data_IF_915436785369
#
_entry.id   IF_915436785369
#
_cell.length_a   1.000
_cell.length_b   1.000
_cell.length_c   1.000
_cell.angle_alpha   90.00
_cell.angle_beta   90.00
_cell.angle_gamma   90.00
#
_symmetry.space_group_name_H-M   'P 1'
#
loop_
_entity.id
_entity.type
_entity.pdbx_description
1 polymer ?
#
# COMPACT_ATOMS: atom_id res chain seq x y z
N UNK A 1 45.28 49.15 18.64
CA UNK A 1 43.98 48.97 18.27
C UNK A 1 44.46 47.41 18.02
N UNK A 2 43.51 46.69 18.97
CA UNK A 2 43.28 45.15 18.64
C UNK A 2 42.51 45.07 17.69
N UNK A 3 41.86 43.98 16.39
CA UNK A 3 40.96 44.07 16.11
C UNK A 3 39.80 43.11 16.59
N UNK A 4 38.55 43.37 16.54
CA UNK A 4 37.99 42.15 16.81
C UNK A 4 37.03 41.79 15.95
N UNK A 5 37.62 40.19 15.80
CA UNK A 5 37.61 39.32 15.00
C UNK A 5 36.00 38.51 15.06
N UNK A 6 34.78 38.97 14.33
CA UNK A 6 33.55 38.80 14.18
C UNK A 6 33.81 37.26 13.62
N UNK A 7 32.89 36.60 14.73
CA UNK A 7 33.19 35.03 14.31
C UNK A 7 31.18 34.91 13.91
N UNK A 8 30.87 35.09 12.67
CA UNK A 8 29.94 34.61 11.75
C UNK A 8 29.23 33.34 11.91
N UNK A 9 28.50 33.07 12.93
CA UNK A 9 27.66 31.52 13.00
C UNK A 9 27.51 31.44 11.94
N UNK A 10 27.59 30.53 11.18
CA UNK A 10 26.43 30.24 9.64
C UNK A 10 25.55 29.10 10.59
N UNK A 11 24.77 29.38 11.17
CA UNK A 11 23.81 28.49 11.46
C UNK A 11 23.02 27.69 10.34
N UNK A 12 23.51 26.55 10.44
CA UNK A 12 23.05 25.23 9.14
C UNK A 12 21.56 25.30 9.63
N UNK A 13 21.15 25.98 8.92
CA UNK A 13 19.29 25.47 8.51
C UNK A 13 19.03 24.23 8.24
N UNK A 14 19.36 22.86 8.91
CA UNK A 14 18.75 21.72 8.42
C UNK A 14 17.49 21.62 7.99
N UNK A 15 17.70 21.70 6.48
CA UNK A 15 16.41 21.71 5.12
C UNK A 15 16.11 20.24 5.71
N UNK A 16 14.48 19.99 5.78
CA UNK A 16 14.20 18.54 6.08
C UNK A 16 14.39 18.31 4.35
N UNK A 17 15.14 16.95 4.96
CA UNK A 17 15.08 16.45 3.32
C UNK A 17 13.98 15.96 2.78
N UNK A 18 12.98 16.51 2.39
CA UNK A 18 11.87 16.25 1.51
C UNK A 18 11.88 14.56 0.90
N UNK A 19 10.90 13.67 2.03
CA UNK A 19 11.09 12.12 1.25
C UNK A 19 10.93 12.36 -0.08
N UNK A 20 11.91 11.39 -1.04
CA UNK A 20 11.63 11.48 -2.19
C UNK A 20 10.18 10.75 -2.73
N UNK A 21 9.69 11.52 -3.78
CA UNK A 21 8.58 10.68 -4.29
C UNK A 21 9.56 9.39 -5.32
N UNK A 22 8.99 7.73 -5.15
CA UNK A 22 9.41 7.01 -5.83
C UNK A 22 8.24 6.31 -6.40
N UNK A 23 7.79 6.28 -7.59
CA UNK A 23 6.92 6.05 -8.15
C UNK A 23 6.68 4.21 -8.55
N UNK A 24 6.06 3.71 -8.26
CA UNK A 24 6.19 2.56 -8.02
C UNK A 24 5.61 1.55 -9.58
N UNK A 25 6.37 1.34 -10.82
CA UNK A 25 5.93 1.47 -11.59
C UNK A 25 5.98 0.01 -12.47
N UNK A 26 6.22 -1.21 -11.41
CA UNK A 26 6.38 -2.56 -11.77
C UNK A 26 6.05 -3.45 -10.45
N UNK A 27 6.01 -4.57 -10.91
CA UNK A 27 5.61 -5.53 -9.84
C UNK A 27 6.96 -5.97 -8.96
N UNK A 28 6.74 -6.41 -7.95
CA UNK A 28 7.51 -6.75 -7.13
C UNK A 28 8.18 -8.52 -7.40
N UNK A 29 9.10 -8.66 -7.51
CA UNK A 29 9.46 -10.20 -8.18
C UNK A 29 10.16 -10.50 -7.31
N UNK A 30 11.45 -9.38 -6.44
CA UNK A 30 11.99 -10.37 -5.46
C UNK A 30 12.11 -9.51 -4.02
N UNK A 31 12.98 -10.14 -2.62
CA UNK A 31 13.02 -9.52 -1.83
C UNK A 31 12.84 -7.55 -2.01
N UNK A 32 12.49 -6.69 -1.64
CA UNK A 32 12.18 -5.20 -1.23
C UNK A 32 11.88 -5.05 -0.21
N UNK A 33 12.62 -3.71 -0.24
CA UNK A 33 12.68 -2.98 0.86
C UNK A 33 12.21 -1.69 0.45
N UNK A 34 10.86 -0.94 1.71
CA UNK A 34 10.72 0.58 1.58
C UNK A 34 11.34 1.25 2.69
N UNK A 35 11.57 2.46 2.27
CA UNK A 35 12.29 2.93 3.59
C UNK A 35 11.76 4.15 3.58
N UNK A 36 11.94 4.28 5.02
CA UNK A 36 10.87 5.67 5.59
C UNK A 36 11.23 7.10 5.04
N UNK A 37 12.82 7.06 4.58
CA UNK A 37 12.98 7.96 3.87
C UNK A 37 12.56 8.42 2.56
N UNK A 38 11.31 7.69 1.84
CA UNK A 38 10.95 7.64 0.95
C UNK A 38 9.39 8.14 0.82
N UNK A 39 8.50 8.40 -0.08
CA UNK A 39 7.37 8.11 -0.22
C UNK A 39 6.87 7.38 -1.24
N UNK A 40 6.08 6.15 -1.53
CA UNK A 40 5.79 5.75 -2.62
C UNK A 40 4.57 5.55 -3.29
N UNK A 41 4.89 5.99 -4.49
CA UNK A 41 3.71 6.15 -5.42
C UNK A 41 3.10 4.86 -6.31
N UNK A 42 1.83 4.77 -5.87
CA UNK A 42 1.22 3.51 -6.48
C UNK A 42 -0.19 4.42 -7.50
N UNK A 43 0.37 4.58 -9.05
CA UNK A 43 -0.18 4.68 -9.99
C UNK A 43 -1.04 3.87 -10.32
N UNK A 44 -0.76 2.55 -10.16
CA UNK A 44 -1.32 1.27 -11.09
C UNK A 44 -1.89 0.57 -9.69
N UNK A 45 -2.32 -1.11 -10.12
CA UNK A 45 -1.68 -2.25 -8.93
C UNK A 45 -0.69 -2.57 -9.22
N UNK A 46 0.08 -2.55 -8.59
CA UNK A 46 1.30 -3.18 -7.96
C UNK A 46 0.98 -5.07 -7.39
N UNK A 47 1.69 -5.82 -7.85
CA UNK A 47 1.57 -7.06 -7.39
C UNK A 47 2.92 -7.30 -6.64
N UNK A 48 3.06 -7.68 -5.28
CA UNK A 48 4.28 -8.30 -5.07
C UNK A 48 4.13 -9.95 -4.95
N UNK A 49 4.77 -10.65 -6.21
CA UNK A 49 4.49 -11.77 -6.54
C UNK A 49 6.06 -12.62 -6.16
N UNK A 50 5.96 -13.63 -6.99
CA UNK A 50 7.13 -15.12 -6.94
C UNK A 50 7.39 -15.58 -5.47
N UNK A 51 6.66 -15.60 -4.38
CA UNK A 51 7.12 -15.28 -3.28
C UNK A 51 7.89 -14.53 -2.45
N UNK A 52 8.42 -13.21 -3.01
CA UNK A 52 8.66 -11.83 -2.41
C UNK A 52 8.24 -11.26 -1.45
N UNK A 53 9.29 -11.04 -0.29
CA UNK A 53 8.69 -10.25 0.41
C UNK A 53 8.88 -8.96 0.59
N UNK A 54 7.62 -8.26 0.55
CA UNK A 54 8.10 -6.94 0.89
C UNK A 54 8.32 -5.96 2.05
N UNK A 55 9.21 -5.88 2.51
CA UNK A 55 9.41 -5.36 4.32
C UNK A 55 9.23 -3.22 3.58
N UNK A 56 8.62 -2.77 5.09
CA UNK A 56 8.30 -1.46 5.05
C UNK A 56 8.45 -1.14 6.47
N UNK A 57 9.58 -0.32 6.36
CA UNK A 57 10.02 0.43 7.42
C UNK A 57 8.73 1.17 8.17
N UNK A 58 8.66 1.42 9.59
CA UNK A 58 8.40 2.01 10.27
C UNK A 58 8.11 3.45 9.65
N UNK A 59 7.53 4.09 9.84
CA UNK A 59 7.18 5.74 9.54
C UNK A 59 6.73 6.30 7.51
N UNK A 60 6.89 4.87 7.17
CA UNK A 60 6.88 5.12 5.64
C UNK A 60 5.53 5.35 5.15
N UNK A 61 5.46 6.25 4.22
CA UNK A 61 3.84 6.43 3.83
C UNK A 61 4.01 5.74 2.46
N UNK A 62 2.93 5.19 2.10
CA UNK A 62 2.59 4.77 0.59
C UNK A 62 0.86 5.74 0.32
N UNK A 63 1.60 6.06 -1.02
CA UNK A 63 0.27 6.85 -1.71
C UNK A 63 -0.29 6.04 -2.93
N UNK A 64 -1.45 5.94 -2.72
CA UNK A 64 -2.69 5.35 -4.13
C UNK A 64 -2.97 6.64 -4.87
N UNK A 65 -3.14 6.38 -6.28
CA UNK A 65 -3.78 7.40 -7.10
C UNK A 65 -5.33 7.31 -7.17
N UNK A 66 -6.23 7.59 -7.39
CA UNK A 66 -7.61 7.56 -7.93
C UNK A 66 -7.41 7.48 -9.50
N UNK A 67 -8.29 6.34 -9.93
CA UNK A 67 -8.77 6.09 -11.18
C UNK A 67 -7.57 6.86 -12.32
N UNK A 68 -6.70 6.10 -12.64
CA UNK A 68 -5.56 6.61 -13.66
C UNK A 68 -6.17 6.35 -15.27
N UNK A 69 -7.35 5.88 -15.20
CA UNK A 69 -8.26 5.28 -16.73
C UNK A 69 -8.10 3.75 -16.58
N UNK A 70 -8.97 3.50 -17.76
CA UNK A 70 -9.45 1.88 -17.88
C UNK A 70 -9.51 0.87 -16.66
N UNK A 71 -10.71 1.61 -15.21
CA UNK A 71 -10.55 1.26 -14.27
C UNK A 71 -9.78 0.36 -13.33
N UNK A 72 -8.40 0.85 -13.30
CA UNK A 72 -7.17 1.03 -12.40
C UNK A 72 -7.13 2.03 -11.88
N UNK A 73 -6.99 1.53 -10.65
CA UNK A 73 -6.76 2.38 -9.54
C UNK A 73 -5.08 1.74 -8.70
N UNK A 74 -4.70 2.75 -7.98
CA UNK A 74 -3.53 2.56 -6.98
C UNK A 74 -3.72 1.84 -6.21
N UNK A 75 -2.88 0.27 -6.25
CA UNK A 75 -3.73 -0.74 -4.79
C UNK A 75 -1.80 -1.55 -5.01
N UNK A 76 -2.09 -1.98 -3.82
CA UNK A 76 -1.44 -3.06 -3.62
C UNK A 76 -1.43 -4.23 -3.16
N UNK A 77 -0.72 -5.71 -3.78
CA UNK A 77 -1.60 -6.43 -3.53
C UNK A 77 -0.46 -7.28 -3.32
N UNK A 78 -0.54 -8.36 -2.29
CA UNK A 78 0.12 -9.69 -1.88
C UNK A 78 -0.54 -10.47 -2.41
N UNK A 79 0.18 -10.88 -3.18
CA UNK A 79 -0.60 -12.87 -3.87
C UNK A 79 -0.13 -13.66 -3.16
N UNK A 80 -0.58 -14.86 -3.12
CA UNK A 80 -0.35 -15.95 -3.00
C UNK A 80 0.78 -16.23 -3.05
N UNK A 81 1.13 -17.16 -1.33
CA UNK A 81 2.74 -16.87 -0.98
C UNK A 81 3.95 -16.41 -0.91
N UNK A 82 3.65 -14.80 -1.20
CA UNK A 82 4.24 -13.90 -0.84
C UNK A 82 4.11 -13.08 0.47
N UNK A 83 5.05 -12.15 1.12
CA UNK A 83 4.82 -11.68 2.20
C UNK A 83 4.76 -9.77 2.32
N UNK A 84 3.97 -9.71 3.27
CA UNK A 84 4.14 -7.71 3.60
C UNK A 84 4.51 -8.23 4.46
N UNK A 85 6.13 -7.45 5.36
CA UNK A 85 6.19 -6.95 6.49
C UNK A 85 6.35 -5.39 7.10
N UNK A 86 5.07 -5.47 7.33
CA UNK A 86 4.53 -3.95 7.16
C UNK A 86 4.64 -3.64 9.35
N UNK A 87 5.68 -3.61 9.82
CA UNK A 87 5.74 -3.35 10.96
C UNK A 87 6.10 -2.19 11.77
N UNK A 88 5.22 -1.57 11.67
CA UNK A 88 5.58 0.26 11.78
C UNK A 88 5.22 0.12 14.03
N UNK A 89 5.51 1.21 14.46
CA UNK A 89 5.99 1.33 15.63
C UNK A 89 4.45 2.30 16.20
N UNK A 90 3.91 2.83 17.32
CA UNK A 90 3.38 4.15 17.54
C UNK A 90 3.68 5.39 17.31
N UNK A 91 4.99 5.36 17.63
CA UNK A 91 5.23 6.57 17.03
C UNK A 91 6.04 7.00 15.78
N UNK A 92 5.82 5.74 15.16
CA UNK A 92 6.33 5.96 13.70
C UNK A 92 5.26 4.75 12.96
N UNK A 93 3.94 5.33 12.46
CA UNK A 93 3.15 4.49 11.84
C UNK A 93 3.47 4.64 10.47
N UNK A 94 2.94 3.03 9.90
CA UNK A 94 3.15 3.39 8.42
C UNK A 94 1.61 3.97 8.00
N UNK A 95 2.00 4.48 7.13
CA UNK A 95 0.44 5.17 6.61
C UNK A 95 0.48 4.85 5.12
N UNK A 96 -0.78 3.98 4.85
CA UNK A 96 -1.35 4.31 3.45
C UNK A 96 -2.42 4.57 3.02
N UNK A 97 -2.15 5.98 2.23
CA UNK A 97 -3.64 6.74 1.91
C UNK A 97 -3.64 7.10 0.29
N UNK A 98 -4.36 8.14 -0.10
CA UNK A 98 -4.67 8.81 -1.24
C UNK A 98 -3.51 9.65 -1.63
N UNK A 99 -2.87 9.66 -2.83
CA UNK A 99 -2.33 10.80 -3.29
C UNK A 99 -3.05 12.10 -2.95
N UNK A 100 -4.23 12.44 -3.37
CA UNK A 100 -5.25 13.44 -3.21
C UNK A 100 -5.07 13.89 -1.80
N UNK A 101 -5.07 13.25 -0.86
CA UNK A 101 -4.58 13.89 1.04
C UNK A 101 -3.45 14.34 1.03
N UNK A 102 -2.60 14.01 0.29
CA UNK A 102 -1.14 14.44 0.36
C UNK A 102 -1.17 15.87 -0.71
N UNK A 103 -2.10 15.66 -2.06
CA UNK A 103 -2.15 17.17 -2.57
C UNK A 103 -2.58 17.91 -2.62
N UNK A 104 -4.09 17.50 -1.28
CA UNK A 104 -5.03 18.39 -1.45
C UNK A 104 -5.87 19.18 -0.66
N UNK A 105 -4.72 19.92 0.24
CA UNK A 105 -4.84 20.74 0.91
C UNK A 105 -4.84 21.25 2.46
N UNK A 106 -4.17 20.21 3.13
CA UNK A 106 -3.52 20.74 4.49
C UNK A 106 -2.62 19.43 4.90
N UNK A 107 -1.55 19.79 4.83
CA UNK A 107 -0.36 19.28 5.41
C UNK A 107 0.22 17.56 5.40
N UNK A 108 1.26 17.19 5.91
CA UNK A 108 2.08 15.65 5.63
C UNK A 108 0.99 14.68 5.58
N UNK A 109 0.87 13.51 5.03
CA UNK A 109 0.01 12.62 5.02
C UNK A 109 -0.03 12.12 6.29
N UNK A 110 1.42 11.55 6.75
CA UNK A 110 2.08 11.00 7.85
C UNK A 110 1.15 11.67 9.21
N UNK A 111 0.73 13.05 9.51
CA UNK A 111 0.29 13.04 10.54
C UNK A 111 -1.09 12.92 10.87
N UNK A 112 -2.08 13.16 10.29
CA UNK A 112 -3.49 13.10 10.64
C UNK A 112 -4.64 12.57 9.29
N UNK A 113 -5.47 12.30 9.28
CA UNK A 113 -6.32 12.16 8.06
C UNK A 113 -7.46 13.40 8.19
N UNK A 114 -6.89 13.68 6.28
CA UNK A 114 -7.77 15.34 6.17
C UNK A 114 -9.57 14.98 6.27
N UNK A 115 -10.38 15.47 7.00
CA UNK A 115 -11.75 15.26 7.45
C UNK A 115 -12.25 15.61 6.06
N UNK A 116 -11.47 17.04 5.09
CA UNK A 116 -12.38 17.53 4.02
C UNK A 116 -12.45 17.19 2.67
N UNK A 117 -11.68 15.37 3.27
CA UNK A 117 -11.81 14.72 1.77
C UNK A 117 -13.27 14.02 2.04
N UNK A 118 -13.89 13.47 3.16
CA UNK A 118 -15.10 12.76 3.49
C UNK A 118 -14.62 11.22 3.39
N UNK A 119 -16.12 10.86 3.02
CA UNK A 119 -16.02 9.26 3.06
C UNK A 119 -15.34 8.80 1.37
N UNK A 120 -14.44 9.58 1.18
CA UNK A 120 -14.18 9.12 -0.58
C UNK A 120 -13.25 8.04 -0.83
N UNK A 121 -13.72 7.24 -1.80
CA UNK A 121 -12.36 6.39 -2.29
C UNK A 121 -12.00 6.42 -3.34
N UNK A 122 -10.51 7.23 -2.85
CA UNK A 122 -9.58 7.45 -3.64
C UNK A 122 -8.58 6.85 -4.36
N UNK A 123 -8.28 5.24 -3.53
CA UNK A 123 -7.39 4.20 -4.16
C UNK A 123 -7.75 2.82 -4.01
N UNK A 124 -7.41 2.01 -4.58
CA UNK A 124 -7.91 0.39 -4.76
C UNK A 124 -7.33 -0.45 -2.93
N UNK A 125 -6.76 0.41 -2.28
CA UNK A 125 -6.84 -0.68 -1.13
C UNK A 125 -5.47 -1.37 -1.14
N UNK A 126 -5.03 -2.04 -0.04
CA UNK A 126 -4.07 -3.23 0.40
C UNK A 126 -4.93 -4.59 0.51
N UNK A 127 -4.38 -5.31 -0.50
CA UNK A 127 -5.09 -6.41 -0.17
C UNK A 127 -4.09 -7.56 -0.34
N UNK A 128 -4.61 -8.79 0.84
CA UNK A 128 -3.56 -9.75 1.00
C UNK A 128 -4.30 -11.11 0.45
N UNK A 129 -3.60 -11.49 0.07
CA UNK A 129 -4.03 -13.29 -0.79
C UNK A 129 -3.45 -14.67 0.34
N UNK A 130 -4.44 -15.09 0.93
CA UNK A 130 -3.34 -16.21 1.42
C UNK A 130 -3.66 -17.30 0.67
N UNK A 131 -2.93 -18.41 1.14
CA UNK A 131 -2.61 -19.95 0.48
C UNK A 131 -3.55 -20.91 1.11
N UNK A 132 -4.28 -20.46 2.69
CA UNK A 132 -5.04 -21.42 3.42
C UNK A 132 -6.20 -21.92 2.67
N UNK A 133 -6.87 -22.78 3.42
CA UNK A 133 -8.67 -23.20 2.73
C UNK A 133 -9.17 -22.70 3.15
N UNK A 134 -9.96 -22.28 2.23
CA UNK A 134 -11.40 -21.35 2.11
C UNK A 134 -12.49 -21.86 2.23
N UNK A 135 -13.46 -21.31 3.08
CA UNK A 135 -14.86 -21.86 2.71
C UNK A 135 -16.00 -22.22 1.21
N UNK A 136 -14.97 -22.25 0.01
CA UNK A 136 -15.46 -22.74 -0.98
C UNK A 136 -15.35 -24.57 -0.95
N UNK A 137 -16.79 -24.36 -0.68
CA UNK A 137 -17.92 -25.92 -0.60
C UNK A 137 -17.19 -27.15 -2.36
N UNK A 138 -17.29 -28.17 -2.33
CA UNK A 138 -17.55 -29.09 -3.30
C UNK A 138 -18.33 -28.99 -4.21
N UNK A 139 -18.13 -28.47 -5.43
CA UNK A 139 -18.94 -28.41 -6.82
C UNK A 139 -19.12 -27.25 -7.30
N UNK A 140 -17.92 -26.38 -6.76
CA UNK A 140 -17.25 -25.07 -7.50
C UNK A 140 -16.22 -26.04 -8.55
N UNK A 141 -16.03 -25.31 -9.16
CA UNK A 141 -15.07 -25.50 -10.44
C UNK A 141 -13.25 -25.12 -9.89
N UNK A 142 -13.51 -24.29 -8.86
CA UNK A 142 -12.29 -23.72 -8.05
C UNK A 142 -12.30 -24.03 -6.12
N UNK A 143 -12.30 -25.51 -6.02
CA UNK A 143 -12.56 -25.85 -5.11
C UNK A 143 -11.09 -25.20 -3.90
N UNK A 144 -11.89 -24.84 -2.56
CA UNK A 144 -10.87 -24.43 -1.56
C UNK A 144 -10.10 -22.73 -2.47
N UNK A 145 -10.40 -22.13 -3.52
CA UNK A 145 -10.14 -20.95 -4.43
C UNK A 145 -11.09 -20.02 -4.51
N UNK A 146 -10.77 -18.27 -4.20
CA UNK A 146 -11.75 -17.70 -4.80
C UNK A 146 -10.94 -16.61 -5.58
N UNK A 147 -12.00 -15.71 -6.09
CA UNK A 147 -10.95 -14.47 -6.75
C UNK A 147 -11.57 -13.00 -5.86
N UNK A 148 -10.71 -12.45 -5.52
CA UNK A 148 -10.95 -10.85 -5.68
C UNK A 148 -11.89 -10.16 -6.86
N UNK A 149 -13.07 -9.33 -6.04
CA UNK A 149 -13.72 -8.25 -6.77
C UNK A 149 -12.90 -7.35 -7.40
N UNK A 150 -13.67 -6.67 -8.03
CA UNK A 150 -12.96 -5.23 -9.20
C UNK A 150 -11.72 -5.39 -9.79
N UNK A 151 -11.13 -6.58 -10.18
CA UNK A 151 -10.21 -6.50 -11.33
C UNK A 151 -10.82 -7.41 -12.80
N UNK A 152 -10.81 -6.91 -13.46
CA UNK A 152 -10.88 -7.20 -14.98
C UNK A 152 -10.91 -8.86 -15.00
N UNK A 153 -11.20 -9.50 -15.65
CA UNK A 153 -10.63 -10.68 -15.99
C UNK A 153 -10.02 -10.50 -17.21
N UNK A 154 -8.25 -11.17 -17.03
CA UNK A 154 -7.55 -11.32 -17.80
C UNK A 154 -7.64 -12.96 -18.69
N UNK A 155 -7.97 -13.91 -17.71
CA UNK A 155 -8.01 -15.20 -18.61
C UNK A 155 -6.51 -16.07 -17.65
N UNK A 156 -5.51 -15.00 -16.70
CA UNK A 156 -5.04 -15.43 -15.95
C UNK A 156 -5.33 -14.24 -14.69
N UNK A 157 -6.23 -15.42 -13.86
CA UNK A 157 -6.58 -14.58 -12.85
C UNK A 157 -5.89 -15.26 -11.52
N UNK A 158 -4.16 -15.87 -11.94
CA UNK A 158 -3.66 -16.08 -10.64
C UNK A 158 -3.10 -14.97 -9.60
N UNK A 159 -3.26 -13.77 -10.03
CA UNK A 159 -2.64 -12.92 -9.32
C UNK A 159 -3.74 -11.72 -8.57
N UNK A 160 -4.73 -12.25 -8.59
CA UNK A 160 -6.20 -11.71 -7.62
C UNK A 160 -6.91 -13.31 -7.17
N UNK A 161 -5.94 -14.46 -6.73
CA UNK A 161 -6.85 -15.80 -6.59
C UNK A 161 -5.97 -15.97 -5.15
N UNK A 162 -6.85 -16.02 -4.21
CA UNK A 162 -6.78 -16.33 -2.62
C UNK A 162 -7.21 -17.77 -2.55
N UNK A 163 -6.81 -18.03 -1.45
CA UNK A 163 -7.03 -19.58 -0.73
C UNK A 163 -6.31 -20.35 -1.57
N UNK A 164 -6.61 -21.96 -0.81
CA UNK A 164 -6.03 -23.18 -1.58
C UNK A 164 -5.63 -24.35 -0.16
N UNK A 165 -4.17 -24.88 -0.29
CA UNK A 165 -4.44 -26.21 0.28
C UNK A 165 -3.08 -25.82 2.10
N UNK A 166 -2.62 -24.69 1.96
CA UNK A 166 -2.00 -24.63 3.11
C UNK A 166 -2.40 -24.03 4.19
N UNK A 167 -2.65 -24.35 5.01
CA UNK A 167 -3.21 -23.51 6.43
C UNK A 167 -2.06 -23.19 7.15
N UNK A 168 -1.17 -23.60 7.20
CA UNK A 168 0.07 -22.96 7.39
C UNK A 168 0.15 -21.64 6.77
N UNK A 169 -0.06 -21.16 5.69
CA UNK A 169 0.18 -19.68 5.22
C UNK A 169 0.00 -18.53 5.92
N UNK A 170 1.41 -17.66 5.90
CA UNK A 170 1.34 -16.60 6.22
C UNK A 170 2.05 -15.27 5.38
N UNK A 171 0.77 -14.73 5.12
CA UNK A 171 0.94 -12.91 4.35
C UNK A 171 2.20 -12.48 5.19
N UNK A 172 2.10 -12.65 6.25
CA UNK A 172 2.89 -11.46 7.08
C UNK A 172 2.89 -10.87 8.12
N UNK A 173 3.14 -9.52 8.31
CA UNK A 173 2.82 -8.70 9.48
C UNK A 173 2.02 -7.65 8.85
N UNK A 174 0.72 -6.81 9.79
CA UNK A 174 0.50 -5.64 9.16
C UNK A 174 0.69 -5.26 11.20
N UNK A 175 1.28 -4.21 11.40
CA UNK A 175 1.11 -3.82 13.01
C UNK A 175 1.26 -1.95 13.09
N UNK A 176 0.64 -1.55 13.86
CA UNK A 176 0.85 0.31 13.82
C UNK A 176 0.75 0.74 12.06
N UNK A 177 -0.39 0.04 11.07
CA UNK A 177 -0.28 0.67 10.23
C UNK A 177 -2.23 1.84 9.99
N UNK A 178 -1.90 2.29 9.22
CA UNK A 178 -2.70 3.20 9.08
C UNK A 178 -3.48 3.30 7.39
N UNK A 179 -4.70 2.78 7.19
CA UNK A 179 -5.28 2.67 5.98
C UNK A 179 -6.38 4.01 5.95
N UNK A 180 -5.86 4.80 4.85
CA UNK A 180 -6.86 5.48 4.91
C UNK A 180 -7.59 5.97 3.76
N UNK A 181 -9.14 6.24 3.37
CA UNK A 181 -9.46 6.58 1.69
C UNK A 181 -9.58 5.80 0.76
N UNK A 182 -8.96 4.46 0.95
CA UNK A 182 -8.97 3.75 0.01
C UNK A 182 -10.25 2.50 -0.07
N UNK A 183 -10.48 1.88 -1.15
CA UNK A 183 -11.43 1.22 -1.52
C UNK A 183 -11.95 2.01 -2.91
N UNK A 184 -12.78 1.31 -3.77
CA UNK A 184 -12.90 1.15 -5.02
C UNK A 184 -14.35 0.88 -5.29
N UNK A 185 -15.72 1.21 -6.08
CA UNK A 185 -16.47 0.70 -6.21
C UNK A 185 -16.28 0.89 -7.98
N UNK A 186 -15.97 -0.62 -8.67
CA UNK A 186 -15.90 -0.73 -10.16
C UNK A 186 -17.55 -0.55 -10.60
N UNK A 187 -18.87 -1.30 -10.13
CA UNK A 187 -19.73 -1.84 -10.38
C UNK A 187 -20.63 -2.37 -8.97
N UNK A 188 -21.86 -1.71 -9.45
CA UNK A 188 -22.92 -2.57 -8.37
C UNK A 188 -22.42 -3.91 -8.20
N UNK A 189 -21.93 -3.78 -6.48
CA UNK A 189 -21.77 -5.27 -5.60
C UNK A 189 -20.82 -5.69 -6.54
N UNK A 190 -19.26 -4.74 -6.98
CA UNK A 190 -18.10 -5.01 -7.12
C UNK A 190 -17.48 -4.23 -6.99
N UNK A 191 -16.86 -4.46 -5.46
CA UNK A 191 -15.99 -3.56 -4.96
C UNK A 191 -14.51 -4.03 -4.49
N UNK A 192 -13.74 -3.66 -4.21
CA UNK A 192 -12.49 -3.57 -3.42
C UNK A 192 -12.70 -2.57 -2.05
N UNK A 193 -12.01 -3.52 -0.67
CA UNK A 193 -12.18 -2.39 -0.08
C UNK A 193 -10.60 -1.63 0.50
N UNK A 194 -10.35 -0.54 1.70
CA UNK A 194 -9.59 -0.49 2.07
C UNK A 194 -8.62 -1.23 2.55
N UNK A 195 -9.37 -2.45 2.59
CA UNK A 195 -8.47 -3.29 3.28
C UNK A 195 -9.36 -4.92 3.14
N UNK A 196 -8.77 -5.63 2.22
CA UNK A 196 -9.11 -6.59 1.42
C UNK A 196 -8.12 -7.94 2.20
N UNK A 197 -8.72 -8.81 2.75
CA UNK A 197 -8.45 -10.12 3.24
C UNK A 197 -8.95 -11.33 2.57
N UNK A 198 -8.38 -12.13 1.38
CA UNK A 198 -8.70 -13.01 0.69
C UNK A 198 -7.99 -14.59 1.72
#
# INVERSE_FOLDING_TARGET
MKPKTICLLMGLSSVPLMAADVPVTANITANTTWTASNTYLLDRPVYVTNGATLTIEPGTTILGEENTGAGTFGSLIITRNAKIIADGTADAPIVFTARAERDGIDGNPAEKPDPALGDASFWGGLILLGNAQVNNYAGSTNQGQGRIEGFPSSGDDSLITYGGGNNADNSGVLRYVSLRFGGFEFAPNNEINGLTLG
#
